data_IF_449508933279
#
_entry.id   IF_449508933279
#
_cell.length_a   1.000
_cell.length_b   1.000
_cell.length_c   1.000
_cell.angle_alpha   90.00
_cell.angle_beta   90.00
_cell.angle_gamma   90.00
#
_symmetry.space_group_name_H-M   'P 1'
#
loop_
_entity.id
_entity.type
_entity.pdbx_description
1 polymer ?
#
# COMPACT_ATOMS: atom_id res chain seq x y z
N UNK A 1 -18.57 -0.71 7.19
CA UNK A 1 -18.91 -1.20 5.52
C UNK A 1 -18.77 -2.89 5.84
N UNK A 2 -19.60 -3.47 4.88
CA UNK A 2 -19.56 -4.70 4.64
C UNK A 2 -18.66 -5.36 3.80
N UNK A 3 -17.99 -6.10 4.62
CA UNK A 3 -16.35 -6.83 3.06
C UNK A 3 -16.75 -8.00 3.06
N UNK A 4 -16.37 -8.74 2.16
CA UNK A 4 -17.03 -10.81 1.98
C UNK A 4 -16.16 -11.25 3.15
N UNK A 5 -15.13 -11.15 3.60
CA UNK A 5 -14.24 -11.99 3.93
C UNK A 5 -13.64 -11.59 5.36
N UNK A 6 -13.15 -10.25 5.74
CA UNK A 6 -12.27 -10.00 6.69
C UNK A 6 -13.16 -9.25 7.58
N UNK A 7 -12.99 -9.58 8.86
CA UNK A 7 -13.98 -9.30 10.08
C UNK A 7 -15.01 -11.10 10.03
N UNK A 8 -14.32 -11.97 9.02
CA UNK A 8 -15.28 -13.40 9.61
C UNK A 8 -14.65 -14.11 10.33
N UNK A 9 -15.75 -15.27 10.99
CA UNK A 9 -14.69 -16.02 11.91
C UNK A 9 -14.38 -17.03 11.26
N UNK A 10 -15.01 -17.56 10.27
CA UNK A 10 -14.70 -18.54 8.99
C UNK A 10 -14.02 -18.12 7.91
N UNK A 11 -12.94 -18.67 7.24
CA UNK A 11 -12.39 -18.81 6.01
C UNK A 11 -13.46 -19.92 5.03
N UNK A 12 -13.13 -19.78 3.77
CA UNK A 12 -13.80 -20.95 2.87
C UNK A 12 -12.55 -21.59 2.43
N UNK A 13 -12.96 -22.68 2.19
CA UNK A 13 -11.43 -24.08 1.84
C UNK A 13 -11.74 -23.87 0.75
N UNK A 14 -9.96 -23.51 0.49
CA UNK A 14 -9.67 -23.32 -1.15
C UNK A 14 -9.34 -24.97 -1.47
N UNK A 15 -10.03 -25.03 -2.94
CA UNK A 15 -10.23 -25.82 -3.42
C UNK A 15 -9.22 -25.91 -4.64
N UNK A 16 -9.60 -25.00 -5.72
CA UNK A 16 -9.00 -24.40 -6.68
C UNK A 16 -8.71 -22.99 -6.89
N UNK A 17 -7.91 -22.49 -8.04
CA UNK A 17 -8.55 -21.12 -8.74
C UNK A 17 -10.06 -20.59 -8.91
N UNK A 18 -10.20 -19.04 -8.00
CA UNK A 18 -11.31 -18.42 -8.37
C UNK A 18 -11.20 -17.21 -8.40
N UNK A 19 -11.53 -16.56 -9.33
CA UNK A 19 -11.74 -14.56 -8.80
C UNK A 19 -12.89 -14.50 -8.06
N UNK A 20 -13.68 -15.09 -7.93
CA UNK A 20 -14.58 -14.96 -6.75
C UNK A 20 -13.96 -14.77 -5.60
N UNK A 21 -13.20 -15.39 -5.01
CA UNK A 21 -12.47 -14.87 -3.48
C UNK A 21 -12.29 -13.25 -3.39
N UNK A 22 -12.20 -12.57 -4.85
CA UNK A 22 -11.94 -11.33 -5.12
C UNK A 22 -13.85 -10.54 -4.63
N UNK A 23 -12.81 -9.60 -3.19
CA UNK A 23 -13.49 -8.11 -2.64
C UNK A 23 -13.14 -6.83 -3.24
N UNK A 24 -14.10 -5.73 -3.44
CA UNK A 24 -13.14 -4.23 -3.36
C UNK A 24 -13.99 -3.39 -2.45
N UNK A 25 -13.73 -2.46 -2.53
CA UNK A 25 -13.35 -1.54 -1.66
C UNK A 25 -13.80 -0.03 -2.19
N UNK A 26 -14.51 1.18 -2.49
CA UNK A 26 -14.81 1.85 -2.81
C UNK A 26 -14.07 2.70 -2.05
N UNK A 27 -13.40 4.17 -2.81
CA UNK A 27 -12.09 4.89 -2.54
C UNK A 27 -13.26 6.20 -2.53
N UNK A 28 -12.95 7.21 -1.80
CA UNK A 28 -13.37 8.81 -1.84
C UNK A 28 -11.84 8.89 -2.22
N UNK A 29 -11.81 9.30 -3.32
CA UNK A 29 -10.30 10.13 -4.04
C UNK A 29 -11.09 11.13 -5.22
N UNK A 30 -12.24 11.59 -5.41
CA UNK A 30 -12.55 12.26 -6.03
C UNK A 30 -12.00 13.98 -6.16
N UNK A 31 -11.31 14.68 -5.13
CA UNK A 31 -10.35 15.46 -5.12
C UNK A 31 -9.07 15.30 -5.26
N UNK A 32 -8.80 14.00 -5.62
CA UNK A 32 -7.13 14.24 -5.60
C UNK A 32 -6.95 14.02 -7.30
N UNK A 33 -7.66 14.44 -8.23
CA UNK A 33 -7.51 14.19 -9.67
C UNK A 33 -6.34 15.03 -10.08
N UNK A 34 -5.80 15.88 -9.34
CA UNK A 34 -4.54 16.98 -9.67
C UNK A 34 -3.10 16.16 -9.32
N UNK A 35 -3.60 15.56 -8.92
CA UNK A 35 -2.46 14.65 -8.01
C UNK A 35 -1.82 13.12 -8.38
N UNK A 36 -0.71 12.96 -7.89
CA UNK A 36 -0.51 11.29 -8.69
C UNK A 36 -0.04 10.25 -7.42
N UNK A 37 -0.07 9.10 -7.66
CA UNK A 37 0.34 8.52 -7.32
C UNK A 37 0.04 6.58 -7.39
N UNK A 38 0.32 5.83 -6.47
CA UNK A 38 0.25 4.32 -6.43
C UNK A 38 0.16 3.67 -5.34
N UNK A 39 -0.35 2.24 -5.36
CA UNK A 39 -0.49 1.52 -3.90
C UNK A 39 0.33 0.52 -4.81
N UNK A 40 1.54 0.52 -3.71
CA UNK A 40 2.47 -1.14 -4.08
C UNK A 40 1.90 -1.66 -2.93
N UNK A 41 1.19 -3.17 -3.71
CA UNK A 41 0.80 -4.32 -2.86
C UNK A 41 2.18 -5.05 -3.01
N UNK A 42 2.96 -5.70 -2.06
CA UNK A 42 4.09 -6.64 -2.05
C UNK A 42 3.24 -7.79 -1.17
N UNK A 43 3.04 -8.44 -2.62
CA UNK A 43 2.33 -10.26 -1.95
C UNK A 43 3.08 -11.25 -1.63
N UNK A 44 3.93 -12.15 -0.63
CA UNK A 44 5.24 -12.90 -0.18
C UNK A 44 5.22 -14.28 -0.44
N UNK A 45 3.93 -14.81 -0.49
CA UNK A 45 3.55 -16.29 -0.61
C UNK A 45 2.47 -16.38 -1.44
N UNK A 46 2.75 -15.83 -3.11
CA UNK A 46 2.34 -16.53 -4.13
C UNK A 46 2.67 -17.73 -4.56
N UNK A 47 2.16 -19.18 -4.56
CA UNK A 47 2.20 -20.22 -4.76
C UNK A 47 1.70 -20.69 -5.92
N UNK A 48 2.21 -21.62 -7.38
CA UNK A 48 2.17 -22.06 -8.02
C UNK A 48 2.35 -23.10 -8.77
N UNK A 49 2.12 -24.70 -9.28
CA UNK A 49 3.04 -25.41 -10.00
C UNK A 49 3.21 -24.84 -11.28
N UNK A 50 4.84 -25.37 -11.54
CA UNK A 50 5.46 -24.98 -12.38
C UNK A 50 4.98 -26.72 -13.51
N UNK A 51 5.71 -26.55 -14.39
CA UNK A 51 4.83 -27.18 -15.94
C UNK A 51 5.62 -29.09 -15.32
N UNK A 52 6.85 -29.23 -14.57
CA UNK A 52 7.29 -30.41 -13.76
C UNK A 52 6.28 -30.54 -12.48
N UNK A 53 5.09 -30.18 -12.54
CA UNK A 53 4.32 -29.84 -10.87
C UNK A 53 5.19 -29.81 -9.65
N UNK A 54 6.29 -29.23 -10.04
CA UNK A 54 7.41 -28.48 -8.48
C UNK A 54 6.32 -27.78 -8.27
N UNK A 55 5.90 -27.35 -6.87
CA UNK A 55 5.93 -26.22 -6.17
C UNK A 55 7.00 -24.95 -6.29
N UNK A 56 6.36 -23.99 -6.53
CA UNK A 56 6.91 -22.58 -6.65
C UNK A 56 6.33 -21.46 -6.04
N UNK A 57 6.75 -20.58 -5.02
CA UNK A 57 6.86 -19.87 -4.23
C UNK A 57 7.30 -18.35 -4.61
N UNK A 58 6.57 -16.96 -4.95
CA UNK A 58 7.43 -15.76 -5.38
C UNK A 58 6.81 -14.90 -4.66
N UNK A 59 7.33 -13.73 -4.61
CA UNK A 59 6.61 -12.55 -4.14
C UNK A 59 6.48 -11.71 -5.36
N UNK A 60 5.05 -11.02 -5.10
CA UNK A 60 4.74 -10.36 -6.47
C UNK A 60 4.91 -8.76 -5.67
N UNK A 61 5.17 -7.91 -7.04
CA UNK A 61 4.80 -6.62 -6.80
C UNK A 61 3.16 -6.43 -7.50
N UNK A 62 2.24 -5.55 -7.20
CA UNK A 62 1.12 -5.43 -7.68
C UNK A 62 0.85 -3.86 -7.44
N UNK A 63 0.76 -3.53 -8.60
CA UNK A 63 0.62 -1.67 -8.63
C UNK A 63 -0.96 -1.37 -9.28
N UNK A 64 -1.57 -0.38 -7.98
CA UNK A 64 -2.46 -0.16 -8.33
C UNK A 64 -2.96 1.27 -8.19
N UNK A 65 -3.57 2.19 -9.54
CA UNK A 65 -3.06 3.55 -9.64
C UNK A 65 -4.28 4.28 -8.64
N UNK A 66 -4.09 5.24 -7.61
CA UNK A 66 -4.29 6.06 -6.94
C UNK A 66 -5.75 6.43 -7.52
N UNK A 67 -6.31 6.72 -8.96
CA UNK A 67 -7.40 7.46 -9.33
C UNK A 67 -8.11 5.97 -9.76
N UNK A 68 -7.87 4.67 -9.59
CA UNK A 68 -8.84 3.78 -9.24
C UNK A 68 -10.20 4.27 -8.57
N UNK A 69 -11.72 3.97 -8.85
CA UNK A 69 -12.64 4.02 -8.02
C UNK A 69 -12.60 2.81 -6.83
N UNK A 70 -12.10 1.82 -6.83
CA UNK A 70 -11.87 0.84 -6.32
C UNK A 70 -10.52 0.34 -6.10
N UNK A 71 -10.49 -0.27 -4.69
CA UNK A 71 -9.38 -0.82 -4.78
C UNK A 71 -9.67 -2.56 -4.08
N UNK A 72 -8.79 -3.40 -4.01
CA UNK A 72 -9.12 -4.32 -3.62
C UNK A 72 -9.01 -4.79 -1.99
N UNK A 73 -9.60 -5.74 -1.12
CA UNK A 73 -9.81 -6.19 0.33
C UNK A 73 -8.59 -6.69 0.61
N UNK A 74 -7.71 -6.52 1.59
CA UNK A 74 -6.29 -7.65 1.53
C UNK A 74 -6.54 -8.96 1.66
N UNK A 75 -7.62 -9.17 2.95
CA UNK A 75 -7.69 -10.35 3.26
C UNK A 75 -8.50 -11.52 1.63
N UNK A 76 -9.29 -10.49 0.82
CA UNK A 76 -9.82 -11.62 -0.30
C UNK A 76 -9.05 -11.60 -1.25
N UNK A 77 -7.63 -10.30 -1.47
CA UNK A 77 -7.00 -10.81 -2.25
C UNK A 77 -5.76 -11.92 -1.57
N UNK A 78 -5.66 -12.00 -0.82
CA UNK A 78 -4.92 -13.22 0.29
C UNK A 78 -5.47 -14.27 -0.29
N UNK A 79 -6.71 -14.75 0.26
CA UNK A 79 -7.60 -15.86 -0.44
C UNK A 79 -7.41 -16.09 -2.01
N UNK A 80 -8.06 -15.22 -2.80
CA UNK A 80 -7.28 -15.54 -3.97
C UNK A 80 -6.40 -15.74 -4.60
N UNK A 81 -4.98 -14.98 -4.03
CA UNK A 81 -3.69 -15.60 -4.32
C UNK A 81 -3.12 -17.11 -3.84
N UNK A 82 -3.90 -17.10 -2.78
CA UNK A 82 -3.52 -18.47 -2.44
C UNK A 82 -4.19 -19.67 -2.79
N UNK A 83 -5.84 -19.16 -3.77
CA UNK A 83 -6.57 -20.47 -4.98
C UNK A 83 -5.42 -20.84 -5.78
N UNK A 84 -4.04 -20.12 -5.90
CA UNK A 84 -3.60 -20.65 -7.35
C UNK A 84 -2.78 -22.19 -6.94
N UNK A 85 -2.51 -22.57 -5.76
CA UNK A 85 -1.44 -23.40 -5.56
C UNK A 85 -1.39 -24.42 -5.76
N UNK A 86 -2.58 -25.22 -6.52
CA UNK A 86 -2.68 -26.04 -7.36
C UNK A 86 -2.40 -25.99 -8.79
N UNK A 87 -2.88 -24.56 -9.28
CA UNK A 87 -3.02 -24.34 -10.45
C UNK A 87 -1.65 -23.87 -11.14
N UNK A 88 -1.07 -25.18 -12.60
CA UNK A 88 -0.22 -25.13 -13.21
C UNK A 88 0.06 -24.15 -14.37
N UNK A 89 1.14 -23.75 -14.28
CA UNK A 89 1.46 -22.68 -15.05
C UNK A 89 2.77 -23.06 -15.91
N UNK A 90 2.80 -23.28 -17.28
CA UNK A 90 4.07 -24.00 -18.35
C UNK A 90 5.24 -22.50 -18.09
N UNK A 91 4.53 -21.20 -18.37
CA UNK A 91 4.89 -19.85 -17.80
C UNK A 91 4.73 -19.30 -17.02
N UNK A 92 5.23 -19.22 -16.04
CA UNK A 92 4.95 -18.21 -15.06
C UNK A 92 4.60 -16.62 -15.14
N UNK A 93 4.90 -15.91 -16.35
CA UNK A 93 4.41 -14.90 -16.78
C UNK A 93 2.77 -14.75 -17.16
N UNK A 94 2.10 -16.20 -17.55
CA UNK A 94 0.74 -16.16 -17.60
C UNK A 94 0.25 -16.03 -16.39
N UNK A 95 0.70 -16.67 -15.21
CA UNK A 95 0.38 -15.85 -13.62
C UNK A 95 -0.30 -14.92 -13.68
N UNK A 96 0.66 -14.23 -13.79
CA UNK A 96 1.06 -12.35 -13.19
C UNK A 96 0.01 -12.34 -14.53
N UNK A 97 0.06 -12.35 -16.10
CA UNK A 97 -0.96 -11.68 -16.08
C UNK A 97 -2.47 -12.05 -16.15
N UNK A 98 -2.94 -13.43 -15.70
CA UNK A 98 -3.94 -13.57 -15.09
C UNK A 98 -4.29 -12.47 -13.66
N UNK A 99 -3.66 -12.78 -13.11
CA UNK A 99 -3.80 -12.09 -11.73
C UNK A 99 -4.40 -10.12 -12.05
N UNK A 100 -3.40 -9.86 -13.35
CA UNK A 100 -2.94 -8.48 -13.62
C UNK A 100 -5.00 -8.44 -13.67
N UNK A 101 -5.08 -9.18 -15.02
CA UNK A 101 -6.46 -9.24 -15.75
C UNK A 101 -7.80 -8.97 -14.29
N UNK A 102 -7.85 -9.80 -13.78
CA UNK A 102 -8.40 -10.10 -12.69
C UNK A 102 -8.69 -9.12 -11.70
N UNK A 103 -7.74 -8.50 -11.33
CA UNK A 103 -7.49 -7.04 -10.56
C UNK A 103 -7.98 -5.75 -11.37
N UNK A 104 -7.62 -5.86 -12.16
CA UNK A 104 -7.70 -4.70 -12.99
C UNK A 104 -9.75 -4.61 -13.71
N UNK A 105 -10.24 -5.78 -14.19
CA UNK A 105 -11.62 -6.13 -13.92
C UNK A 105 -12.38 -5.64 -12.25
N UNK A 106 -11.56 -6.13 -11.36
CA UNK A 106 -12.05 -6.04 -9.81
C UNK A 106 -12.07 -4.52 -9.50
N UNK A 107 -10.91 -3.39 -9.70
CA UNK A 107 -10.97 -2.29 -9.28
C UNK A 107 -11.05 -1.29 -10.53
N UNK A 108 -11.92 -1.69 -11.51
CA UNK A 108 -12.28 -0.88 -13.22
C UNK A 108 -10.88 -0.03 -13.41
N UNK A 109 -9.77 -0.28 -13.81
CA UNK A 109 -8.97 0.28 -14.00
C UNK A 109 -7.62 -0.61 -13.91
N UNK A 110 -6.45 0.07 -14.60
CA UNK A 110 -5.28 -0.65 -15.18
C UNK A 110 -4.38 -0.91 -13.69
N UNK A 111 -3.74 -2.45 -13.83
CA UNK A 111 -3.34 -3.23 -12.82
C UNK A 111 -2.01 -3.66 -13.11
N UNK A 112 -0.83 -3.59 -12.63
CA UNK A 112 0.40 -4.05 -12.96
C UNK A 112 0.91 -5.21 -12.19
N UNK A 113 0.50 -6.32 -12.34
CA UNK A 113 1.70 -7.11 -11.90
C UNK A 113 2.92 -8.03 -12.45
N UNK A 114 3.96 -8.49 -11.37
CA UNK A 114 5.29 -8.68 -11.61
C UNK A 114 5.93 -9.27 -10.61
N UNK A 115 6.76 -10.57 -10.95
CA UNK A 115 7.64 -11.27 -10.02
C UNK A 115 8.46 -9.73 -9.51
N UNK A 116 8.68 -9.65 -8.39
CA UNK A 116 9.15 -9.09 -7.64
C UNK A 116 10.99 -9.95 -7.00
N UNK A 117 12.12 -9.93 -7.38
CA UNK A 117 12.86 -10.04 -7.63
C UNK A 117 13.90 -9.68 -6.19
N UNK A 118 14.30 -8.19 -6.22
CA UNK A 118 14.77 -7.10 -5.11
C UNK A 118 13.88 -5.84 -5.09
N UNK A 119 14.10 -5.57 -4.04
CA UNK A 119 13.69 -3.96 -3.81
C UNK A 119 14.35 -2.98 -3.75
N UNK A 120 13.77 -1.95 -4.31
CA UNK A 120 15.01 -0.99 -4.13
C UNK A 120 15.61 -0.62 -2.98
N UNK A 121 16.51 -0.01 -3.02
CA UNK A 121 17.42 0.77 -1.96
C UNK A 121 16.38 1.78 -0.90
N UNK A 122 16.36 1.95 0.47
CA UNK A 122 15.60 2.72 0.94
C UNK A 122 16.58 3.92 0.90
N UNK A 123 15.84 4.59 0.91
CA UNK A 123 16.33 5.95 0.52
C UNK A 123 16.57 6.88 1.51
N UNK A 124 18.04 7.48 1.53
CA UNK A 124 18.62 7.94 2.91
C UNK A 124 17.59 9.16 3.77
N UNK A 125 17.30 9.09 4.82
CA UNK A 125 16.06 10.05 5.67
C UNK A 125 16.64 10.02 7.18
N UNK A 126 15.85 11.10 7.63
CA UNK A 126 15.94 11.76 8.71
C UNK A 126 14.83 11.86 9.70
N UNK A 127 14.73 10.76 10.47
CA UNK A 127 13.72 11.06 11.50
C UNK A 127 13.36 12.00 11.99
N UNK A 128 12.08 12.50 11.98
CA UNK A 128 11.49 13.94 12.26
C UNK A 128 11.80 14.20 13.65
N UNK A 129 11.81 13.62 14.49
CA UNK A 129 11.87 14.19 16.36
C UNK A 129 13.38 14.04 16.71
N UNK A 130 14.47 14.21 15.25
CA UNK A 130 15.98 14.84 15.41
C UNK A 130 15.87 16.13 15.23
N UNK A 131 14.85 16.69 14.83
CA UNK A 131 15.01 18.33 14.53
C UNK A 131 14.10 18.63 15.53
N UNK A 132 14.75 19.98 16.58
CA UNK A 132 14.55 20.63 17.60
C UNK A 132 13.13 21.39 17.33
N UNK A 133 13.27 21.91 16.24
CA UNK A 133 12.40 23.40 15.90
C UNK A 133 11.73 22.73 14.11
N UNK A 134 12.50 22.59 12.84
CA UNK A 134 12.08 22.79 12.02
C UNK A 134 12.84 21.96 10.94
N UNK A 135 11.92 21.17 9.87
CA UNK A 135 12.39 20.36 9.17
C UNK A 135 13.30 21.31 8.14
N UNK A 136 14.34 21.47 7.82
CA UNK A 136 14.78 22.33 6.33
C UNK A 136 14.60 21.94 5.50
N UNK A 137 14.08 22.43 4.15
CA UNK A 137 13.75 22.54 2.85
C UNK A 137 14.71 21.71 2.25
N UNK A 138 13.69 20.48 1.28
CA UNK A 138 14.43 19.09 0.23
C UNK A 138 15.05 18.01 1.29
N UNK A 139 14.19 17.99 2.75
CA UNK A 139 14.89 17.21 3.56
C UNK A 139 14.01 15.80 3.50
N UNK A 140 14.06 14.92 3.46
CA UNK A 140 13.41 13.52 3.31
C UNK A 140 13.25 13.14 4.60
N UNK A 141 12.01 13.13 5.90
CA UNK A 141 12.08 12.92 6.77
C UNK A 141 11.14 11.55 6.55
N UNK A 142 11.39 10.94 7.98
CA UNK A 142 10.82 9.75 8.05
C UNK A 142 9.89 10.14 9.83
N UNK A 143 8.43 9.49 9.75
CA UNK A 143 8.01 9.12 10.98
C UNK A 143 7.71 7.49 11.29
N UNK A 144 8.73 7.35 12.20
CA UNK A 144 8.93 5.44 12.54
C UNK A 144 7.87 5.81 13.84
N UNK A 145 6.86 3.93 13.12
CA UNK A 145 6.08 3.81 14.61
C UNK A 145 4.36 4.92 14.76
N UNK A 146 4.19 5.31 13.09
CA UNK A 146 2.82 5.57 12.94
C UNK A 146 1.90 4.27 13.28
N UNK A 147 0.99 4.97 13.99
CA UNK A 147 -0.01 3.88 14.01
C UNK A 147 -2.17 4.58 14.01
N UNK A 148 -2.66 3.96 13.00
CA UNK A 148 -4.09 3.76 12.53
C UNK A 148 -5.02 2.71 13.17
N UNK A 149 -5.74 2.38 12.74
CA UNK A 149 -6.72 1.37 12.73
C UNK A 149 -7.79 0.81 11.84
N UNK A 150 -8.00 0.15 12.05
CA UNK A 150 -8.44 -0.85 10.80
C UNK A 150 -9.71 -0.53 10.74
N UNK A 151 -10.55 -0.08 9.93
CA UNK A 151 -11.74 0.39 10.63
C UNK A 151 -12.49 -0.81 10.39
N UNK A 152 -12.61 -2.28 9.88
CA UNK A 152 -12.75 -3.67 10.19
C UNK A 152 -12.72 -4.29 11.31
N UNK A 153 -11.60 -4.28 11.34
CA UNK A 153 -11.18 -5.97 12.27
C UNK A 153 -10.71 -4.69 13.95
N UNK A 154 -10.59 -3.32 13.65
CA UNK A 154 -10.31 -2.46 14.74
C UNK A 154 -8.46 -3.03 15.28
N UNK A 155 -7.60 -3.77 14.76
CA UNK A 155 -6.67 -3.75 14.68
C UNK A 155 -5.49 -2.85 14.32
N UNK A 156 -4.72 -2.36 15.18
CA UNK A 156 -4.00 -1.73 14.76
C UNK A 156 -3.25 -2.05 13.57
N UNK A 157 -3.16 -0.76 13.12
CA UNK A 157 -2.11 -0.64 11.48
C UNK A 157 -1.26 0.16 11.58
N UNK A 158 0.51 -0.45 12.05
CA UNK A 158 1.70 0.07 12.19
C UNK A 158 2.45 0.62 11.33
N UNK A 159 3.12 1.63 10.81
CA UNK A 159 3.80 2.12 9.52
C UNK A 159 4.84 3.26 9.98
N UNK A 160 5.54 3.48 8.65
CA UNK A 160 6.66 4.10 9.00
C UNK A 160 6.43 5.35 7.65
N UNK A 161 5.65 6.48 7.83
CA UNK A 161 5.46 7.55 6.82
C UNK A 161 7.09 8.13 6.88
N UNK A 162 6.89 8.38 4.92
CA UNK A 162 8.17 9.13 4.71
C UNK A 162 7.41 10.60 4.23
N UNK A 163 8.22 11.62 4.12
CA UNK A 163 7.67 12.65 4.01
C UNK A 163 8.92 13.45 3.08
N UNK A 164 8.63 14.49 1.45
CA UNK A 164 9.48 14.84 1.28
C UNK A 164 8.50 16.36 0.70
N UNK A 165 9.17 17.57 0.94
CA UNK A 165 8.43 18.64 0.32
C UNK A 165 9.76 19.59 -0.05
N UNK A 166 9.54 20.60 -1.24
CA UNK A 166 10.96 21.48 -1.24
C UNK A 166 10.56 22.88 -0.80
N UNK A 167 8.47 22.88 -0.63
CA UNK A 167 8.54 24.60 0.05
C UNK A 167 9.45 24.94 1.28
N UNK A 168 8.37 24.93 2.14
CA UNK A 168 8.83 25.43 3.51
C UNK A 168 9.52 24.90 4.67
N UNK A 169 10.29 25.15 5.61
CA UNK A 169 10.68 24.71 6.74
C UNK A 169 9.58 24.33 7.61
N UNK A 170 9.02 22.93 7.50
CA UNK A 170 7.87 22.53 8.48
C UNK A 170 8.43 22.37 10.37
N UNK A 171 7.77 23.21 11.02
CA UNK A 171 7.72 22.93 12.48
C UNK A 171 7.68 21.38 12.76
N UNK A 172 8.87 20.95 13.54
CA UNK A 172 8.80 19.61 13.90
C UNK A 172 7.61 18.88 14.80
N UNK A 173 7.89 19.95 15.75
CA UNK A 173 6.48 19.26 16.69
C UNK A 173 4.99 19.66 16.58
N UNK A 174 4.97 20.42 15.20
CA UNK A 174 3.43 20.35 15.12
C UNK A 174 2.90 19.12 14.04
N UNK A 175 3.93 18.83 13.10
CA UNK A 175 3.90 17.69 12.42
C UNK A 175 4.06 15.82 13.23
N UNK A 176 4.81 16.52 14.24
CA UNK A 176 4.83 14.62 15.00
C UNK A 176 3.04 14.80 15.72
N UNK A 177 2.70 15.94 16.34
CA UNK A 177 1.54 16.21 16.87
C UNK A 177 0.17 15.63 15.97
N UNK A 178 0.40 16.17 14.60
CA UNK A 178 -0.12 16.08 13.63
C UNK A 178 -0.56 14.41 13.15
N UNK A 179 0.81 13.61 12.88
CA UNK A 179 0.67 11.89 12.71
C UNK A 179 0.28 11.57 14.08
N UNK A 180 0.65 12.08 15.04
CA UNK A 180 0.24 11.03 16.40
C UNK A 180 -1.15 11.40 16.67
N UNK A 181 -1.69 11.98 15.95
CA UNK A 181 -3.14 12.63 16.26
C UNK A 181 -4.19 10.88 15.45
N UNK A 182 -3.30 9.99 14.21
CA UNK A 182 -4.32 9.20 13.60
C UNK A 182 -4.38 8.12 14.75
N UNK A 183 -3.47 7.73 15.62
CA UNK A 183 -3.46 6.31 16.75
C UNK A 183 -4.58 6.05 16.88
N UNK A 184 -5.70 6.61 17.17
CA UNK A 184 -6.45 6.29 17.07
C UNK A 184 -8.44 6.31 16.06
N UNK A 185 -7.87 6.81 14.72
CA UNK A 185 -8.35 6.55 13.62
C UNK A 185 -8.63 5.63 13.41
N UNK A 186 -9.92 5.14 12.70
CA UNK A 186 -9.83 3.79 11.49
C UNK A 186 -10.13 4.57 10.63
N UNK A 187 -8.89 3.51 9.75
CA UNK A 187 -8.84 4.01 8.31
C UNK A 187 -8.42 3.35 7.34
N UNK A 188 -8.27 3.06 6.13
CA UNK A 188 -7.70 2.12 5.43
C UNK A 188 -6.25 2.86 5.02
N UNK A 189 -5.36 1.78 4.71
CA UNK A 189 -3.62 2.16 4.57
C UNK A 189 -3.53 3.50 3.30
N UNK A 190 -4.24 2.83 2.17
CA UNK A 190 -4.42 4.41 0.99
C UNK A 190 -5.31 5.91 1.57
N UNK A 191 -6.67 5.58 2.17
CA UNK A 191 -6.72 6.70 2.36
C UNK A 191 -6.29 7.44 3.66
N UNK A 192 -5.66 6.71 4.34
CA UNK A 192 -4.79 6.89 5.62
C UNK A 192 -3.54 7.93 5.24
N UNK A 193 -3.09 7.30 4.07
CA UNK A 193 -2.09 7.91 3.44
C UNK A 193 -2.63 9.24 2.52
N UNK A 194 -3.59 9.03 1.81
CA UNK A 194 -4.33 10.56 1.42
C UNK A 194 -4.80 11.45 1.96
N UNK A 195 -5.62 11.20 3.43
CA UNK A 195 -5.92 11.70 4.17
C UNK A 195 -4.42 12.62 5.17
N UNK A 196 -3.67 11.95 5.09
CA UNK A 196 -2.06 12.49 5.44
C UNK A 196 -1.45 13.84 4.55
N UNK A 197 -1.46 13.05 3.17
CA UNK A 197 -0.96 14.16 1.83
C UNK A 197 -2.21 15.38 1.75
N UNK A 198 -3.32 15.58 1.72
CA UNK A 198 -3.83 16.17 1.71
C UNK A 198 -3.96 17.08 2.99
N UNK A 199 -4.34 16.47 3.99
CA UNK A 199 -3.79 17.48 5.31
C UNK A 199 -2.50 18.73 4.85
N UNK A 200 -1.42 17.81 5.21
CA UNK A 200 -0.15 18.48 4.89
C UNK A 200 -0.04 19.68 3.63
N UNK A 201 -0.67 19.32 2.15
CA UNK A 201 -0.89 20.53 1.87
C UNK A 201 -1.84 22.01 2.23
N UNK A 202 -3.18 21.43 2.76
CA UNK A 202 -3.61 22.17 3.69
C UNK A 202 -3.31 23.18 4.58
N UNK A 203 -2.72 21.93 5.73
CA UNK A 203 -2.83 22.69 7.00
C UNK A 203 -1.27 23.24 7.20
N UNK A 204 -0.62 22.64 5.81
CA UNK A 204 1.00 23.33 6.50
C UNK A 204 1.57 23.78 5.70
N UNK A 205 0.39 23.97 4.39
CA UNK A 205 0.72 25.03 2.99
C UNK A 205 2.44 24.16 2.71
N UNK A 206 2.47 23.00 2.54
CA UNK A 206 3.57 21.94 1.37
C UNK A 206 3.25 22.25 0.38
N UNK A 207 4.49 22.71 -0.91
CA UNK A 207 4.35 22.68 -1.83
C UNK A 207 5.04 21.23 -2.10
N UNK A 208 5.01 20.77 -3.35
CA UNK A 208 6.47 20.00 -3.79
C UNK A 208 5.93 18.67 -3.02
N UNK A 209 5.11 18.35 -2.25
CA UNK A 209 4.98 16.84 -1.28
C UNK A 209 4.81 15.61 -2.25
N UNK A 210 5.43 14.84 -1.48
CA UNK A 210 5.43 13.28 -1.79
C UNK A 210 5.10 12.60 -0.13
N UNK A 211 4.41 11.90 -0.33
CA UNK A 211 3.67 10.92 1.30
C UNK A 211 3.93 9.62 0.51
N UNK A 212 4.87 8.99 1.36
CA UNK A 212 5.16 7.29 1.37
C UNK A 212 4.79 6.75 2.51
N UNK A 213 3.42 5.84 2.74
CA UNK A 213 3.28 5.05 3.81
C UNK A 213 3.82 3.85 3.21
N UNK A 214 5.00 3.32 4.83
CA UNK A 214 5.30 1.68 4.45
C UNK A 214 4.35 1.13 5.53
N UNK A 215 3.62 0.66 5.72
CA UNK A 215 2.79 -0.40 6.52
C UNK A 215 3.49 -1.62 6.55
N UNK A 216 3.24 -2.13 7.97
CA UNK A 216 3.87 -3.06 8.13
C UNK A 216 3.03 -4.61 7.41
N UNK A 217 3.86 -5.67 7.04
CA UNK A 217 3.40 -6.98 6.69
C UNK A 217 2.24 -7.48 7.47
N UNK A 218 0.98 -7.70 7.09
CA UNK A 218 0.21 -8.85 7.52
C UNK A 218 -0.97 -9.93 6.52
N UNK A 219 -0.58 -11.22 7.10
CA UNK A 219 -1.32 -11.98 6.46
C UNK A 219 -0.29 -12.10 5.24
N UNK A 220 1.07 -12.24 4.66
CA UNK A 220 1.85 -12.61 3.97
C UNK A 220 1.71 -10.80 3.16
N UNK A 221 1.10 -9.91 2.74
CA UNK A 221 0.84 -8.65 2.31
C UNK A 221 1.33 -7.37 3.33
N UNK A 222 1.88 -6.74 1.95
CA UNK A 222 1.91 -5.33 3.14
C UNK A 222 1.56 -4.32 1.75
N UNK A 223 0.88 -2.80 1.81
CA UNK A 223 0.16 -2.73 1.32
C UNK A 223 1.01 -1.05 1.29
N UNK A 224 1.71 -0.16 0.90
CA UNK A 224 3.02 1.05 0.73
C UNK A 224 1.82 1.81 -0.55
N UNK A 225 1.02 3.02 0.29
CA UNK A 225 0.72 4.05 -0.52
C UNK A 225 1.01 5.28 -0.55
N UNK A 226 2.06 5.20 -1.78
CA UNK A 226 2.52 6.63 -2.22
C UNK A 226 1.57 8.09 -2.95
N UNK A 227 1.78 9.20 -2.15
CA UNK A 227 0.87 10.48 -3.27
C UNK A 227 1.86 11.19 -3.32
N UNK A 228 1.64 12.29 -4.37
CA UNK A 228 2.87 13.02 -5.11
C UNK A 228 1.84 14.60 -5.52
N UNK A 229 2.67 15.54 -5.81
CA UNK A 229 2.12 16.56 -6.50
C UNK A 229 2.55 16.36 -7.57
N UNK A 230 4.13 15.70 -7.64
CA UNK A 230 4.46 15.71 -8.89
C UNK A 230 4.24 13.99 -9.92
N UNK A 231 3.58 14.58 -11.15
CA UNK A 231 3.68 13.05 -11.63
C UNK A 231 4.93 11.79 -11.75
N UNK A 232 6.30 12.50 -11.43
CA UNK A 232 7.72 11.66 -11.76
C UNK A 232 7.58 11.37 -9.75
N UNK A 233 7.29 10.16 -9.73
CA UNK A 233 7.00 9.64 -8.23
C UNK A 233 8.57 9.52 -7.64
N UNK A 234 9.11 10.11 -6.89
CA UNK A 234 10.29 10.46 -6.34
C UNK A 234 10.57 8.53 -5.35
N UNK A 235 9.70 8.29 -4.95
CA UNK A 235 10.18 6.67 -4.76
C UNK A 235 9.83 5.48 -5.62
N UNK A 236 10.90 5.02 -5.45
CA UNK A 236 10.19 3.49 -6.22
C UNK A 236 10.03 2.39 -4.53
N UNK A 237 9.76 1.14 -5.40
CA UNK A 237 9.32 0.40 -4.42
C UNK A 237 10.29 -0.50 -3.53
N UNK A 238 10.81 0.29 -1.81
CA UNK A 238 11.82 0.25 -1.64
C UNK A 238 10.89 -0.94 -0.12
N UNK A 239 11.54 -1.98 0.37
CA UNK A 239 11.19 -2.13 1.80
C UNK A 239 11.59 -1.47 2.88
N UNK A 240 11.27 -1.23 3.68
CA UNK A 240 11.52 -0.43 5.14
C UNK A 240 12.25 -1.96 6.07
N UNK A 241 13.09 -1.73 7.23
CA UNK A 241 14.09 -3.12 7.89
C UNK A 241 12.56 -2.86 8.67
N UNK A 242 11.56 -2.81 8.99
CA UNK A 242 10.50 -2.82 9.81
C UNK A 242 9.29 -3.99 9.03
N UNK A 243 9.24 -4.08 8.15
CA UNK A 243 7.87 -4.62 7.20
C UNK A 243 8.51 -6.03 7.20
#
# INVERSE_FOLDING_TARGET
MKVKYLGQKSTPKLTSYSPDFLDSIPRNNQHLGKFFGLDYWNAYEFSYLNFNNFPVIETLEIKISMHSALTVESKSLKLYLASFYNKKFNNPSRAYDLIAKDLSKLVNSSVSVRKLTKFDAAPKSTAIYKFKHRVPKNKLIHFQGFRSICPVTSQPDWANIYIHSTSTPIDSKKLVKFLKSYRDKDDFHESCTESIFIALLDNFAMEDLTVYGKFLRRGGIDINPIRSTSKKLLFKNFRDFSQ
#
